data_IF_259204942787
#
_entry.id   IF_259204942787
#
_cell.length_a   1.000
_cell.length_b   1.000
_cell.length_c   1.000
_cell.angle_alpha   90.00
_cell.angle_beta   90.00
_cell.angle_gamma   90.00
#
_symmetry.space_group_name_H-M   'P 1'
#
loop_
_entity.id
_entity.type
_entity.pdbx_description
1 polymer ?
#
# COMPACT_ATOMS: atom_id res chain seq x y z
N UNK A 1 14.82 8.84 -0.51
CA UNK A 1 14.06 7.80 -1.40
C UNK A 1 13.10 6.81 -0.68
N UNK A 2 12.88 6.79 0.41
CA UNK A 2 11.76 6.63 1.09
C UNK A 2 10.30 7.06 1.08
N UNK A 3 10.34 8.35 0.88
CA UNK A 3 9.06 9.71 1.04
C UNK A 3 8.14 9.35 -0.52
N UNK A 4 8.67 8.05 -1.92
CA UNK A 4 7.74 8.00 -2.64
C UNK A 4 6.80 6.58 -2.76
N UNK A 5 6.82 5.51 -1.65
CA UNK A 5 6.48 4.74 -1.01
C UNK A 5 4.94 4.77 -0.33
N UNK A 6 5.24 5.77 0.43
CA UNK A 6 4.54 5.93 1.94
C UNK A 6 3.54 7.13 0.74
N UNK A 7 3.66 7.60 0.21
CA UNK A 7 2.82 8.43 -1.15
C UNK A 7 1.73 7.53 -1.50
N UNK A 8 2.16 6.17 -2.18
CA UNK A 8 1.39 5.39 -2.55
C UNK A 8 0.26 4.38 -1.45
N UNK A 9 0.71 4.08 -0.36
CA UNK A 9 -0.18 3.38 0.58
C UNK A 9 -1.02 4.59 1.14
N UNK A 10 -0.56 6.03 1.02
CA UNK A 10 -1.32 7.06 1.43
C UNK A 10 -2.05 7.28 0.32
N UNK A 11 -1.86 7.23 -0.95
CA UNK A 11 -2.67 7.79 -2.10
C UNK A 11 -4.04 6.97 -1.85
N UNK A 12 -4.05 5.45 -1.91
CA UNK A 12 -4.55 4.59 -1.70
C UNK A 12 -5.78 4.44 -0.60
N UNK A 13 -5.28 4.59 0.55
CA UNK A 13 -5.63 5.10 1.93
C UNK A 13 -6.50 6.70 1.42
N UNK A 14 -6.03 7.64 1.12
CA UNK A 14 -6.40 8.53 0.72
C UNK A 14 -7.93 8.27 -0.36
N UNK A 15 -7.78 7.85 -1.28
CA UNK A 15 -8.62 7.27 -2.39
C UNK A 15 -9.59 6.67 -1.93
N UNK A 16 -9.71 5.73 -0.87
CA UNK A 16 -10.49 5.03 0.12
C UNK A 16 -11.75 6.08 0.91
N UNK A 17 -10.87 6.86 1.30
CA UNK A 17 -11.42 7.92 2.35
C UNK A 17 -12.08 8.90 1.00
N UNK A 18 -11.73 8.89 -0.16
CA UNK A 18 -12.40 10.31 -0.72
C UNK A 18 -13.70 9.58 -1.24
N UNK A 19 -13.90 8.26 -1.84
CA UNK A 19 -14.92 7.65 -2.20
C UNK A 19 -16.39 7.29 -1.33
N UNK A 20 -16.04 7.35 -0.24
CA UNK A 20 -16.19 6.65 0.66
C UNK A 20 -17.95 8.06 1.34
N UNK A 21 -16.91 9.65 0.84
CA UNK A 21 -17.58 10.39 1.36
C UNK A 21 -18.31 11.13 -0.04
N UNK A 22 -18.04 10.72 -1.29
CA UNK A 22 -18.50 10.92 -2.53
C UNK A 22 -19.89 10.59 -2.68
N UNK A 23 -19.42 8.90 -2.86
CA UNK A 23 -20.65 8.32 -3.00
C UNK A 23 -22.36 8.57 -2.14
N UNK A 24 -22.08 9.41 -1.55
CA UNK A 24 -23.06 9.36 -0.06
C UNK A 24 -24.33 10.55 -0.45
N UNK A 25 -23.38 11.87 -0.93
CA UNK A 25 -23.51 13.11 -0.92
C UNK A 25 -24.17 13.47 -2.12
N UNK A 26 -23.83 12.97 -3.78
CA UNK A 26 -23.75 13.52 -5.02
C UNK A 26 -24.56 12.59 -5.97
N UNK A 27 -25.08 11.69 -5.49
CA UNK A 27 -25.40 10.30 -6.77
C UNK A 27 -26.15 10.94 -7.58
N UNK A 28 -25.88 11.27 -9.12
CA UNK A 28 -26.31 11.38 -9.78
C UNK A 28 -25.58 10.13 -11.58
N UNK A 29 -26.62 9.76 -11.71
CA UNK A 29 -26.05 7.94 -12.71
C UNK A 29 -25.43 8.43 -14.14
N UNK A 30 -25.78 10.14 -14.48
CA UNK A 30 -25.65 10.06 -15.81
C UNK A 30 -24.74 10.68 -16.06
N UNK A 31 -23.78 11.21 -15.10
CA UNK A 31 -22.33 11.87 -15.46
C UNK A 31 -21.13 11.49 -14.73
N UNK A 32 -21.36 10.54 -14.02
CA UNK A 32 -20.51 9.76 -12.52
C UNK A 32 -18.94 9.76 -13.40
N UNK A 33 -18.58 9.15 -14.37
CA UNK A 33 -17.15 8.88 -14.45
C UNK A 33 -16.36 10.35 -14.80
N UNK A 34 -16.58 11.36 -15.53
CA UNK A 34 -15.89 12.68 -15.34
C UNK A 34 -16.41 13.56 -13.66
N UNK A 35 -17.17 13.32 -13.00
CA UNK A 35 -17.51 13.42 -11.89
C UNK A 35 -16.55 13.47 -11.00
N UNK A 36 -16.43 11.71 -10.71
CA UNK A 36 -15.41 11.45 -9.97
C UNK A 36 -14.06 11.16 -10.13
N UNK A 37 -13.46 11.22 -11.54
CA UNK A 37 -12.21 11.89 -11.98
C UNK A 37 -11.77 12.95 -11.56
N UNK A 38 -12.36 14.17 -11.98
CA UNK A 38 -12.11 15.20 -11.03
C UNK A 38 -11.91 15.39 -9.80
N UNK A 39 -13.37 15.12 -9.14
CA UNK A 39 -13.31 15.06 -7.57
C UNK A 39 -12.13 14.50 -6.95
N UNK A 40 -11.93 13.00 -7.39
CA UNK A 40 -10.69 12.13 -7.01
C UNK A 40 -9.27 13.03 -7.02
N UNK A 41 -8.86 13.72 -8.24
CA UNK A 41 -7.84 14.22 -9.01
C UNK A 41 -7.77 15.41 -8.03
N UNK A 42 -8.72 16.62 -7.70
CA UNK A 42 -9.11 17.64 -6.90
C UNK A 42 -8.36 16.92 -5.55
N UNK A 43 -8.23 16.22 -4.42
CA UNK A 43 -8.72 15.51 -3.58
C UNK A 43 -6.79 14.86 -3.38
N UNK A 44 -6.28 14.17 -4.39
CA UNK A 44 -5.05 13.54 -4.73
C UNK A 44 -4.19 14.62 -4.91
N UNK A 45 -4.61 15.64 -5.61
CA UNK A 45 -3.20 16.79 -6.52
C UNK A 45 -2.64 15.79 -7.05
N UNK A 46 -3.52 14.82 -7.86
CA UNK A 46 -2.93 14.13 -9.10
C UNK A 46 -3.94 13.77 -10.11
N UNK A 47 -3.63 13.67 -11.13
CA UNK A 47 -4.85 13.28 -12.25
C UNK A 47 -5.07 11.63 -12.13
N UNK A 48 -6.26 11.46 -11.94
CA UNK A 48 -6.83 10.41 -11.68
C UNK A 48 -7.67 10.03 -12.98
N UNK A 49 -7.72 8.93 -13.58
CA UNK A 49 -8.08 8.55 -14.37
C UNK A 49 -8.72 6.99 -14.29
N UNK A 50 -9.87 6.42 -14.78
CA UNK A 50 -10.20 4.98 -15.26
C UNK A 50 -10.42 4.59 -16.24
N UNK A 51 -10.50 3.13 -16.87
CA UNK A 51 -10.74 2.79 -18.48
C UNK A 51 -11.10 1.88 -18.32
N UNK A 52 -11.76 1.19 -17.57
CA UNK A 52 -12.38 -0.37 -17.02
C UNK A 52 -13.96 0.45 -16.63
N UNK A 53 -14.22 -0.90 -15.92
CA UNK A 53 -15.91 -0.31 -15.20
C UNK A 53 -15.79 -0.14 -14.07
N UNK A 54 -17.53 0.60 -13.98
CA UNK A 54 -17.18 1.30 -12.59
C UNK A 54 -18.79 0.54 -11.94
N UNK A 55 -18.58 -0.12 -11.19
CA UNK A 55 -19.90 -1.33 -10.30
C UNK A 55 -20.14 -0.28 -9.45
N UNK A 56 -20.95 0.31 -8.88
CA UNK A 56 -21.87 0.31 -7.50
C UNK A 56 -22.76 -0.41 -7.03
N UNK A 57 -23.21 -0.55 -6.44
CA UNK A 57 -24.31 -1.00 -5.52
C UNK A 57 -24.50 -0.85 -3.80
N UNK A 58 -25.84 -0.92 -3.85
CA UNK A 58 -26.45 -1.42 -2.28
C UNK A 58 -26.75 -2.48 -1.97
N UNK A 59 -26.37 -3.04 -0.80
CA UNK A 59 -26.95 -4.35 -0.90
C UNK A 59 -28.10 -4.13 0.53
N UNK A 60 -29.46 -4.61 0.47
CA UNK A 60 -30.48 -4.35 1.00
C UNK A 60 -30.63 -4.98 2.30
N UNK A 61 -29.90 -5.83 2.21
CA UNK A 61 -29.58 -7.42 3.49
C UNK A 61 -28.86 -7.03 4.30
N UNK A 62 -27.43 -6.66 3.49
CA UNK A 62 -26.19 -6.14 4.72
C UNK A 62 -26.13 -5.26 5.62
N UNK A 63 -26.99 -3.92 4.72
CA UNK A 63 -26.43 -2.49 5.17
C UNK A 63 -25.30 -2.00 4.34
N UNK A 64 -25.25 -2.71 3.72
CA UNK A 64 -23.76 -2.23 2.55
C UNK A 64 -23.75 -1.59 1.72
N UNK A 65 -22.65 -0.19 1.03
CA UNK A 65 -22.69 -0.25 -0.12
C UNK A 65 -21.48 -0.48 -0.34
N UNK A 66 -20.97 -0.83 -1.88
CA UNK A 66 -19.90 -1.60 -2.26
C UNK A 66 -20.04 -0.76 -3.90
N UNK A 67 -18.69 -0.53 -4.09
CA UNK A 67 -18.12 0.16 -5.00
C UNK A 67 -16.77 -0.97 -5.85
N UNK A 68 -16.89 -1.36 -7.04
CA UNK A 68 -15.57 -1.81 -7.80
C UNK A 68 -15.45 -0.67 -8.94
N UNK A 69 -14.11 -0.13 -9.08
CA UNK A 69 -13.39 0.46 -10.11
C UNK A 69 -12.33 -0.58 -10.42
N UNK A 70 -12.16 -0.77 -11.77
CA UNK A 70 -11.01 -1.41 -13.24
C UNK A 70 -10.29 -0.38 -13.84
N UNK A 71 -8.95 -0.47 -14.06
CA UNK A 71 -7.91 -0.15 -14.92
C UNK A 71 -7.67 1.39 -14.51
N UNK A 72 -7.40 1.67 -13.39
CA UNK A 72 -6.97 2.62 -12.52
C UNK A 72 -5.62 3.26 -13.02
N UNK A 73 -5.55 4.52 -13.50
CA UNK A 73 -4.47 5.16 -13.72
C UNK A 73 -4.26 6.64 -13.13
N UNK A 74 -3.18 6.76 -12.38
CA UNK A 74 -2.73 8.12 -11.51
C UNK A 74 -1.58 8.67 -12.03
N UNK A 75 -1.65 9.76 -12.38
CA UNK A 75 -0.73 10.62 -13.15
C UNK A 75 0.02 12.18 -12.40
N UNK A 76 0.68 12.64 -12.18
CA UNK A 76 1.49 13.84 -12.34
C UNK A 76 1.44 14.28 -13.39
N UNK A 77 0.92 15.53 -13.61
CA UNK A 77 0.81 16.20 -14.71
C UNK A 77 0.92 17.75 -14.94
N UNK A 78 1.72 17.98 -13.89
CA UNK A 78 2.15 19.31 -12.67
C UNK A 78 3.81 19.71 -13.42
N UNK A 79 4.42 19.03 -14.35
CA UNK A 79 5.62 18.90 -15.30
C UNK A 79 5.16 18.74 -16.78
N UNK A 80 6.25 19.62 -17.45
CA UNK A 80 6.08 19.34 -18.88
C UNK A 80 6.07 18.11 -19.04
N UNK A 81 6.03 16.61 -18.51
CA UNK A 81 5.78 15.39 -18.56
C UNK A 81 4.98 14.97 -17.77
N UNK A 82 4.15 13.94 -18.57
CA UNK A 82 3.37 13.34 -17.43
C UNK A 82 4.55 12.19 -16.96
N UNK A 83 4.48 12.31 -15.27
CA UNK A 83 4.83 10.56 -14.62
C UNK A 83 3.80 10.31 -13.97
N UNK A 84 3.83 8.73 -14.71
CA UNK A 84 3.45 7.96 -13.87
C UNK A 84 3.20 7.77 -12.50
N UNK A 85 2.37 7.44 -11.87
CA UNK A 85 2.58 7.33 -10.03
C UNK A 85 1.98 6.07 -9.83
N UNK A 86 1.22 5.78 -10.48
CA UNK A 86 0.70 4.49 -9.91
C UNK A 86 -0.88 3.77 -11.31
N UNK A 87 -0.70 2.46 -11.53
CA UNK A 87 -1.72 1.73 -12.22
C UNK A 87 -1.89 0.73 -11.18
N UNK A 88 -3.74 0.52 -11.55
CA UNK A 88 -4.22 -0.33 -10.23
C UNK A 88 -5.20 -0.83 -11.18
N UNK A 89 -4.97 -2.38 -10.94
CA UNK A 89 -5.59 -3.42 -12.25
C UNK A 89 -7.48 -3.40 -12.14
N UNK A 90 -7.84 -3.49 -10.32
CA UNK A 90 -9.00 -3.63 -9.39
C UNK A 90 -8.89 -2.54 -8.07
N UNK A 91 -9.65 -1.63 -8.22
CA UNK A 91 -9.96 -1.08 -6.61
C UNK A 91 -11.45 -1.51 -6.27
N UNK A 92 -11.82 -2.21 -5.26
CA UNK A 92 -12.95 -2.80 -4.21
C UNK A 92 -12.96 -1.80 -2.82
N UNK A 93 -13.91 -1.11 -2.87
CA UNK A 93 -14.76 -0.47 -1.63
C UNK A 93 -16.09 -0.95 -1.30
N UNK A 94 -16.03 -1.60 0.22
CA UNK A 94 -17.08 -1.60 0.79
C UNK A 94 -17.34 -0.97 2.03
N UNK A 95 -18.66 0.31 2.19
CA UNK A 95 -18.67 0.34 3.56
C UNK A 95 -19.79 0.11 4.29
N UNK A 96 -19.78 0.22 5.38
CA UNK A 96 -20.99 0.08 6.42
C UNK A 96 -22.16 1.38 6.29
N UNK A 97 -22.97 0.96 5.49
CA UNK A 97 -24.36 2.10 5.27
C UNK A 97 -24.94 3.05 6.68
N UNK A 98 -24.81 2.02 7.42
CA UNK A 98 -25.86 1.99 8.95
C UNK A 98 -25.44 3.03 9.72
N UNK A 99 -24.06 3.37 10.07
CA UNK A 99 -22.86 4.01 10.78
C UNK A 99 -22.72 5.45 10.46
N UNK A 100 -23.29 5.63 8.85
CA UNK A 100 -23.21 7.31 8.17
C UNK A 100 -23.91 8.36 8.78
N UNK A 101 -25.65 7.68 9.22
CA UNK A 101 -26.50 8.46 10.43
C UNK A 101 -25.48 9.06 11.27
N UNK A 102 -24.34 8.34 12.14
CA UNK A 102 -23.64 8.67 12.94
C UNK A 102 -22.56 9.70 12.81
N UNK A 103 -22.30 9.60 11.78
CA UNK A 103 -21.20 10.38 11.17
C UNK A 103 -19.52 9.68 11.24
N UNK A 104 -20.06 8.58 11.07
CA UNK A 104 -18.54 7.87 11.49
C UNK A 104 -19.00 6.83 9.71
N UNK A 105 -17.64 6.82 9.24
CA UNK A 105 -17.41 5.65 8.11
C UNK A 105 -16.77 4.21 8.86
N UNK A 106 -17.39 3.26 8.64
CA UNK A 106 -17.00 2.09 8.64
C UNK A 106 -16.44 1.42 7.25
N UNK A 107 -15.55 1.54 7.30
CA UNK A 107 -14.88 0.44 5.93
C UNK A 107 -14.75 -0.77 6.14
N UNK A 108 -15.51 -1.77 5.79
CA UNK A 108 -15.54 -3.03 5.83
C UNK A 108 -14.23 -3.76 5.66
N UNK A 109 -14.29 -3.16 3.73
CA UNK A 109 -13.60 -4.06 3.22
C UNK A 109 -12.65 -2.34 1.81
N UNK A 110 -11.50 -2.57 1.95
CA UNK A 110 -10.86 -1.53 0.57
C UNK A 110 -9.89 -2.72 0.40
N UNK A 111 -9.73 -2.86 -1.06
CA UNK A 111 -8.79 -3.58 -1.37
C UNK A 111 -8.45 -3.13 -2.99
N UNK A 112 -6.96 -3.66 -3.37
CA UNK A 112 -6.44 -2.88 -4.29
C UNK A 112 -5.69 -4.67 -4.78
N UNK A 113 -6.10 -4.28 -6.18
CA UNK A 113 -5.13 -5.64 -7.25
C UNK A 113 -4.76 -5.46 -8.17
N UNK A 114 -3.47 -5.57 -8.81
CA UNK A 114 -2.62 -5.67 -9.27
C UNK A 114 -1.85 -4.46 -9.78
N UNK A 115 -1.35 -3.41 -8.48
CA UNK A 115 -1.02 -2.68 -8.65
C UNK A 115 0.63 -2.18 -8.97
N UNK A 116 0.74 -1.34 -9.73
CA UNK A 116 2.14 -0.96 -10.00
C UNK A 116 2.38 0.23 -9.72
N UNK A 117 3.45 0.29 -8.80
CA UNK A 117 3.72 2.02 -8.60
C UNK A 117 5.59 1.92 -8.93
N UNK A 118 4.82 3.36 -9.71
CA UNK A 118 6.23 4.19 -10.13
C UNK A 118 7.44 4.68 -9.27
N UNK A 119 8.48 4.59 -9.53
CA UNK A 119 9.30 5.21 -8.83
C UNK A 119 10.08 5.01 -7.55
N UNK A 120 9.86 3.81 -6.96
CA UNK A 120 10.56 2.95 -6.09
C UNK A 120 10.56 1.53 -6.05
N UNK A 121 11.61 0.87 -5.72
CA UNK A 121 11.41 -0.55 -6.16
C UNK A 121 11.05 -1.11 -4.53
N UNK A 122 10.26 -1.70 -3.55
CA UNK A 122 10.11 -1.67 -2.33
C UNK A 122 11.48 -3.05 -1.97
N UNK A 123 11.15 -4.20 -2.92
CA UNK A 123 11.69 -5.31 -2.98
C UNK A 123 12.45 -5.51 -2.93
N UNK A 124 13.16 -4.48 -4.06
CA UNK A 124 14.94 -4.06 -4.27
C UNK A 124 15.30 -3.65 -3.14
N UNK A 125 15.17 -2.52 -2.34
CA UNK A 125 15.37 -1.73 -1.64
C UNK A 125 15.65 -3.28 -0.17
N UNK A 126 14.78 -3.97 0.00
CA UNK A 126 14.90 -4.90 1.04
C UNK A 126 15.74 -5.75 0.37
N UNK A 127 15.91 -6.48 -0.68
CA UNK A 127 17.38 -7.37 -1.12
C UNK A 127 18.79 -6.26 -0.85
N UNK A 128 18.69 -5.07 -1.40
CA UNK A 128 19.88 -4.42 -1.00
C UNK A 128 20.48 -4.26 0.41
N UNK A 129 18.88 -4.25 1.15
CA UNK A 129 19.53 -4.34 2.99
C UNK A 129 20.24 -5.03 3.37
N UNK A 130 19.51 -6.37 2.74
CA UNK A 130 19.87 -7.69 3.39
C UNK A 130 21.36 -8.44 2.51
N UNK A 131 21.43 -7.68 1.52
CA UNK A 131 22.52 -8.05 0.79
C UNK A 131 24.01 -7.08 1.69
N UNK A 132 23.82 -5.94 2.17
CA UNK A 132 24.70 -5.03 2.48
C UNK A 132 25.12 -5.81 4.14
N UNK A 133 23.72 -6.24 4.52
CA UNK A 133 24.29 -7.02 5.91
C UNK A 133 24.59 -8.14 5.95
N UNK A 134 24.98 -8.79 4.72
CA UNK A 134 25.59 -9.73 4.59
C UNK A 134 26.83 -10.00 4.31
N UNK A 135 27.53 -8.16 4.03
CA UNK A 135 28.36 -7.69 3.33
C UNK A 135 28.60 -8.66 1.90
N UNK A 136 27.67 -8.80 0.87
CA UNK A 136 27.61 -9.29 0.18
C UNK A 136 27.06 -7.76 -1.32
N UNK A 137 28.33 -8.00 -2.60
CA UNK A 137 28.06 -6.88 -3.36
C UNK A 137 26.77 -6.63 -4.17
N UNK A 138 25.74 -6.00 -4.10
CA UNK A 138 24.67 -5.88 -4.66
C UNK A 138 25.11 -5.07 -6.04
N UNK A 139 24.93 -5.81 -7.20
CA UNK A 139 24.78 -5.02 -8.42
C UNK A 139 24.00 -4.68 -9.26
N UNK A 140 22.77 -4.39 -8.05
CA UNK A 140 21.11 -3.74 -8.70
C UNK A 140 20.43 -5.03 -9.40
N UNK A 141 19.36 -4.55 -9.28
CA UNK A 141 18.44 -5.68 -10.39
C UNK A 141 17.77 -4.54 -11.40
N UNK A 142 18.31 -5.07 -12.71
CA UNK A 142 18.35 -4.51 -14.06
C UNK A 142 16.62 -3.95 -14.01
N UNK A 143 15.94 -3.75 -13.37
CA UNK A 143 14.32 -3.69 -13.64
C UNK A 143 14.19 -2.23 -13.71
N UNK A 144 12.85 -1.70 -14.14
CA UNK A 144 12.28 -0.65 -13.68
C UNK A 144 12.02 -0.55 -12.57
N UNK A 145 12.42 0.91 -12.43
CA UNK A 145 11.95 1.50 -10.92
C UNK A 145 10.95 1.57 -10.64
N UNK A 146 10.45 0.53 -10.34
CA UNK A 146 8.54 -0.04 -10.18
C UNK A 146 8.45 -0.84 -8.85
N UNK A 147 7.40 -0.99 -7.91
CA UNK A 147 7.10 -1.87 -7.46
C UNK A 147 5.70 -2.77 -7.89
N UNK A 148 5.90 -3.78 -7.79
CA UNK A 148 4.57 -4.44 -8.22
C UNK A 148 4.00 -5.07 -6.80
N UNK A 149 2.36 -4.67 -7.07
CA UNK A 149 2.00 -5.18 -5.56
C UNK A 149 0.79 -6.09 -6.12
N UNK A 150 0.84 -7.03 -5.80
CA UNK A 150 -0.22 -7.94 -5.71
C UNK A 150 -1.36 -7.75 -5.40
N UNK A 151 -1.24 -7.08 -4.08
CA UNK A 151 -2.62 -7.15 -3.33
C UNK A 151 -2.50 -6.10 -1.95
N UNK A 152 -3.41 -5.17 -1.88
CA UNK A 152 -3.44 -4.15 -0.76
C UNK A 152 -4.76 -4.77 -0.11
N UNK A 153 -5.13 -4.40 1.39
CA UNK A 153 -6.81 -4.91 1.77
C UNK A 153 -6.66 -3.96 3.23
N UNK A 154 -7.05 -3.19 3.45
CA UNK A 154 -7.65 -2.68 4.63
C UNK A 154 -8.93 -2.62 5.52
N UNK A 155 -9.03 -3.05 6.29
CA UNK A 155 -10.65 -2.43 7.00
C UNK A 155 -10.12 -1.18 8.15
N UNK A 156 -11.17 -0.40 8.08
CA UNK A 156 -10.63 1.08 8.23
C UNK A 156 -11.65 1.68 9.10
N UNK A 157 -12.16 2.32 10.42
CA UNK A 157 -12.91 3.19 10.74
C UNK A 157 -12.63 4.41 10.99
N UNK A 158 -13.42 5.48 10.19
CA UNK A 158 -13.81 6.87 10.59
C UNK A 158 -14.17 7.58 11.02
N UNK A 159 -13.89 8.08 12.55
CA UNK A 159 -14.85 8.98 13.20
C UNK A 159 -14.13 10.10 14.08
N UNK A 160 -14.83 11.25 13.50
CA UNK A 160 -14.40 12.64 13.50
C UNK A 160 -13.15 12.75 12.05
N UNK A 161 -12.03 13.03 13.12
CA UNK A 161 -10.56 13.47 12.39
C UNK A 161 -9.74 11.96 12.09
N UNK A 162 -10.05 11.03 13.18
CA UNK A 162 -9.31 10.06 13.08
C UNK A 162 -9.81 8.44 12.24
N UNK A 163 -8.91 8.21 11.30
CA UNK A 163 -8.69 6.89 10.94
C UNK A 163 -8.28 6.10 11.28
N UNK A 164 -9.18 5.07 12.39
CA UNK A 164 -8.03 3.60 12.88
C UNK A 164 -8.39 2.59 11.81
N UNK A 165 -7.34 2.14 11.33
CA UNK A 165 -6.75 1.04 10.50
C UNK A 165 -7.13 -0.37 11.68
N UNK A 166 -7.97 -1.16 11.44
CA UNK A 166 -8.23 -2.58 11.99
C UNK A 166 -7.20 -3.29 11.63
N UNK A 167 -6.98 -3.28 10.34
CA UNK A 167 -6.14 -4.32 9.58
C UNK A 167 -5.52 -3.74 8.13
N UNK A 168 -4.00 -3.66 7.90
CA UNK A 168 -3.86 -3.41 6.59
C UNK A 168 -2.82 -4.70 6.52
N UNK A 169 -3.23 -5.19 5.18
CA UNK A 169 -2.35 -6.56 4.48
C UNK A 169 -2.20 -5.80 3.18
N UNK A 170 -0.30 -6.17 2.91
CA UNK A 170 0.47 -5.80 1.49
C UNK A 170 1.31 -6.56 1.25
N UNK A 171 1.38 -7.15 0.14
CA UNK A 171 1.45 -8.31 -0.89
C UNK A 171 1.77 -7.78 -1.67
N UNK A 172 3.40 -7.81 -1.88
CA UNK A 172 4.36 -7.77 -3.04
C UNK A 172 4.72 -8.62 -3.64
N UNK A 173 5.60 -9.08 -4.94
CA UNK A 173 6.50 -10.06 -5.47
C UNK A 173 7.06 -11.03 -4.26
N UNK A 174 7.97 -10.41 -3.12
CA UNK A 174 9.04 -10.68 -2.37
C UNK A 174 8.13 -11.00 -0.77
N UNK A 175 7.38 -9.79 -0.37
CA UNK A 175 7.05 -9.90 1.07
C UNK A 175 5.47 -9.92 0.74
N UNK A 176 5.27 -10.63 2.20
CA UNK A 176 3.49 -10.38 2.71
C UNK A 176 4.06 -9.49 3.77
N UNK A 177 3.42 -8.39 4.25
CA UNK A 177 3.18 -7.91 5.52
C UNK A 177 1.80 -7.10 6.18
N UNK A 178 1.50 -7.89 7.39
CA UNK A 178 0.28 -7.44 8.17
C UNK A 178 0.69 -6.30 9.30
N UNK A 179 -0.42 -5.34 9.48
CA UNK A 179 -0.48 -4.73 10.76
C UNK A 179 -1.68 -3.47 10.75
N UNK A 180 -1.82 -2.57 11.93
CA UNK A 180 -2.97 -2.10 12.02
C UNK A 180 -1.98 -0.34 12.70
N UNK A 181 -2.78 0.56 12.43
CA UNK A 181 -2.60 1.70 12.66
C UNK A 181 -3.50 2.80 13.08
N UNK A 182 -2.87 3.92 13.21
CA UNK A 182 -3.98 5.52 13.05
C UNK A 182 -3.23 6.36 12.55
N UNK A 183 -4.09 7.37 11.47
CA UNK A 183 -3.80 8.18 11.09
C UNK A 183 -4.96 9.58 11.19
N UNK A 184 -4.75 10.47 11.62
CA UNK A 184 -5.05 12.08 12.21
C UNK A 184 -4.99 12.44 10.84
N UNK A 185 -6.19 12.80 10.22
CA UNK A 185 -6.69 13.40 8.83
C UNK A 185 -6.32 15.08 9.15
N UNK A 186 -6.32 15.63 10.23
CA UNK A 186 -6.32 17.35 9.91
C UNK A 186 -5.04 17.38 9.71
N UNK A 187 -4.30 17.16 11.31
CA UNK A 187 -2.85 16.87 11.40
C UNK A 187 -1.84 15.95 10.40
N UNK A 188 -2.45 15.05 10.03
CA UNK A 188 -2.24 14.38 8.65
C UNK A 188 -0.64 13.49 8.89
N UNK A 189 -1.21 13.01 10.46
CA UNK A 189 0.18 12.34 11.06
C UNK A 189 -0.16 11.07 10.95
N UNK A 190 0.50 10.08 10.80
CA UNK A 190 0.60 8.08 10.45
C UNK A 190 1.35 7.85 11.66
N UNK A 191 0.77 6.63 12.16
CA UNK A 191 0.89 5.35 13.35
C UNK A 191 0.99 4.21 12.58
N UNK A 192 1.56 3.26 11.66
CA UNK A 192 1.04 1.97 11.14
C UNK A 192 2.08 1.09 11.85
N UNK A 193 2.05 0.02 12.06
CA UNK A 193 2.77 -0.91 12.83
C UNK A 193 2.83 -2.02 11.96
N UNK A 194 3.42 -2.88 11.37
CA UNK A 194 2.99 -3.63 10.54
C UNK A 194 4.51 -5.14 10.62
N UNK A 195 4.26 -6.23 10.49
CA UNK A 195 4.80 -7.30 10.66
C UNK A 195 4.78 -7.66 9.00
N UNK A 196 6.52 -7.60 8.40
CA UNK A 196 6.61 -8.39 6.95
C UNK A 196 7.08 -10.09 7.22
N UNK A 197 6.91 -10.23 6.31
CA UNK A 197 7.92 -11.95 6.24
C UNK A 197 8.08 -11.80 4.79
N UNK A 198 9.18 -12.20 4.59
CA UNK A 198 9.35 -12.89 3.19
C UNK A 198 8.45 -14.25 2.55
N UNK A 199 8.14 -14.10 1.00
CA UNK A 199 7.51 -14.94 0.82
C UNK A 199 8.14 -16.26 0.37
N UNK A 200 7.86 -17.51 0.82
CA UNK A 200 8.52 -18.90 0.13
C UNK A 200 9.03 -19.16 -1.14
N UNK A 201 9.73 -19.39 -1.88
CA UNK A 201 9.75 -19.52 -3.18
C UNK A 201 8.95 -20.17 -4.00
N UNK A 202 8.39 -21.14 -3.72
CA UNK A 202 7.08 -21.67 -4.04
C UNK A 202 5.97 -21.22 -4.29
N UNK A 203 5.81 -20.02 -2.53
CA UNK A 203 4.23 -19.22 -3.11
C UNK A 203 4.58 -18.15 -3.87
N UNK A 204 5.71 -17.96 -4.45
CA UNK A 204 5.93 -17.11 -5.79
C UNK A 204 6.36 -18.15 -7.12
N UNK A 205 5.28 -17.37 -7.74
CA UNK A 205 5.75 -18.32 -9.09
C UNK A 205 7.06 -18.21 -9.94
N UNK A 206 8.01 -17.98 -9.11
CA UNK A 206 9.03 -17.29 -9.56
C UNK A 206 10.07 -18.04 -10.53
N UNK A 207 9.68 -19.29 -11.45
CA UNK A 207 10.08 -19.59 -12.44
C UNK A 207 11.52 -19.04 -13.09
N UNK A 208 10.71 -17.98 -13.22
CA UNK A 208 11.24 -16.37 -13.62
C UNK A 208 11.61 -15.28 -13.02
N UNK A 209 11.66 -15.29 -11.92
CA UNK A 209 11.85 -13.62 -11.33
C UNK A 209 12.99 -13.49 -11.32
N UNK A 210 13.24 -12.14 -11.71
CA UNK A 210 14.45 -11.39 -11.45
C UNK A 210 14.82 -11.51 -10.26
N UNK A 211 14.13 -11.70 -9.06
CA UNK A 211 14.98 -11.75 -7.42
C UNK A 211 15.29 -13.52 -7.19
N UNK A 212 15.27 -14.49 -8.02
CA UNK A 212 15.96 -15.58 -7.75
C UNK A 212 17.35 -15.53 -7.38
N UNK A 213 17.77 -14.87 -8.22
CA UNK A 213 19.79 -14.89 -7.65
C UNK A 213 20.01 -14.18 -6.40
N UNK A 214 18.80 -13.54 -5.62
CA UNK A 214 19.28 -12.38 -4.71
C UNK A 214 18.24 -12.63 -3.52
N UNK A 215 17.15 -13.76 -3.58
CA UNK A 215 16.37 -13.78 -2.94
C UNK A 215 17.19 -14.49 -1.32
N UNK A 216 16.41 -13.57 -0.18
CA UNK A 216 16.95 -13.81 1.21
C UNK A 216 16.46 -15.26 1.76
N UNK A 217 16.74 -15.64 1.38
CA UNK A 217 16.31 -17.51 2.34
C UNK A 217 16.60 -17.31 3.53
N UNK A 218 18.00 -16.74 3.96
CA UNK A 218 17.97 -16.50 5.69
C UNK A 218 16.90 -15.64 6.50
N UNK A 219 16.12 -15.03 5.48
CA UNK A 219 14.79 -14.26 5.88
C UNK A 219 13.70 -14.60 5.85
N UNK A 220 13.31 -16.06 5.29
CA UNK A 220 12.27 -16.74 5.13
C UNK A 220 12.05 -16.99 6.31
N UNK A 221 10.56 -17.19 7.00
CA UNK A 221 10.26 -17.25 8.61
C UNK A 221 10.59 -16.65 9.52
N UNK A 222 11.48 -15.45 8.93
CA UNK A 222 11.56 -14.18 10.15
C UNK A 222 10.40 -13.22 10.17
N UNK A 223 10.27 -12.45 11.03
CA UNK A 223 9.58 -11.62 11.33
C UNK A 223 9.98 -10.11 11.16
N UNK A 224 9.69 -9.17 10.26
CA UNK A 224 10.03 -7.79 9.51
C UNK A 224 9.79 -6.82 10.56
N UNK A 225 9.78 -6.54 11.39
CA UNK A 225 9.04 -4.96 12.23
C UNK A 225 9.43 -3.94 11.09
N UNK A 226 7.72 -3.69 10.57
CA UNK A 226 7.99 -2.40 9.53
C UNK A 226 7.02 -1.15 10.76
N UNK A 227 7.32 -0.44 10.85
CA UNK A 227 7.14 0.73 11.05
C UNK A 227 7.00 2.36 10.09
N UNK A 228 5.51 2.68 9.99
CA UNK A 228 5.45 3.60 9.32
C UNK A 228 5.18 5.15 10.43
N UNK A 229 5.63 6.15 10.55
CA UNK A 229 5.78 7.05 11.40
C UNK A 229 5.75 8.52 9.66
N UNK A 230 5.45 9.50 10.45
CA UNK A 230 5.37 11.17 10.20
C UNK A 230 4.08 11.44 9.95
N UNK A 231 4.24 12.20 8.73
CA UNK A 231 3.33 12.44 7.78
C UNK A 231 2.68 12.08 7.02
N UNK A 232 1.34 12.26 6.50
CA UNK A 232 0.89 11.79 4.96
C UNK A 232 1.94 12.49 3.88
N UNK A 233 2.11 13.64 3.98
CA UNK A 233 3.10 14.35 3.21
C UNK A 233 4.16 13.64 2.68
N UNK A 234 5.14 13.72 4.34
CA UNK A 234 6.46 12.71 4.47
C UNK A 234 6.56 12.08 5.54
N UNK A 235 5.91 10.98 5.25
CA UNK A 235 6.05 9.48 6.12
C UNK A 235 7.66 8.68 5.93
N UNK A 236 7.98 8.57 7.18
CA UNK A 236 8.85 7.49 7.38
C UNK A 236 8.47 6.18 7.44
N UNK A 237 9.60 5.24 7.13
CA UNK A 237 9.55 4.01 6.52
C UNK A 237 10.50 3.43 7.46
N UNK A 238 10.15 2.39 8.20
CA UNK A 238 11.63 1.74 8.82
C UNK A 238 11.28 0.24 8.54
N UNK A 239 11.95 -0.16 8.48
CA UNK A 239 12.24 -1.81 8.78
C UNK A 239 12.87 -2.02 9.90
N UNK A 240 12.69 -3.17 11.14
CA UNK A 240 14.08 -3.24 12.29
C UNK A 240 14.23 -4.32 11.93
N UNK A 241 15.72 -4.87 11.25
CA UNK A 241 16.28 -5.52 11.03
C UNK A 241 17.36 -5.93 12.60
N UNK A 242 17.70 -5.05 13.49
CA UNK A 242 18.77 -4.93 14.57
C UNK A 242 18.34 -6.95 15.07
N UNK A 243 17.77 -7.00 15.31
CA UNK A 243 17.54 -8.69 16.45
C UNK A 243 17.94 -9.95 15.49
N UNK A 244 17.66 -9.21 14.04
CA UNK A 244 18.14 -10.61 12.84
C UNK A 244 19.73 -10.08 12.81
N UNK A 245 20.21 -9.01 12.31
CA UNK A 245 21.83 -8.22 12.56
C UNK A 245 22.30 -9.56 13.45
N UNK A 246 21.86 -8.77 15.27
CA UNK A 246 22.64 -9.58 16.33
C UNK A 246 22.67 -11.39 15.75
N UNK A 247 21.72 -12.01 15.75
CA UNK A 247 21.50 -13.47 15.90
C UNK A 247 22.57 -13.91 14.63
N UNK A 248 22.38 -13.45 13.39
CA UNK A 248 22.76 -13.44 12.09
C UNK A 248 24.34 -13.12 12.05
N UNK A 249 24.68 -12.60 12.48
CA UNK A 249 26.11 -11.63 12.05
C UNK A 249 26.91 -11.72 13.41
N UNK A 250 26.06 -11.10 14.55
CA UNK A 250 27.15 -10.42 15.92
C UNK A 250 27.17 -11.94 16.22
N UNK A 251 26.46 -12.44 16.63
CA UNK A 251 26.72 -13.28 17.94
C UNK A 251 27.40 -14.79 17.27
N UNK A 252 27.07 -15.09 16.40
CA UNK A 252 28.11 -16.00 15.47
C UNK A 252 29.61 -15.95 15.11
N UNK A 253 29.91 -14.64 15.04
CA UNK A 253 31.37 -13.65 15.24
C UNK A 253 32.13 -13.81 16.35
N UNK A 254 30.68 -13.59 17.50
CA UNK A 254 31.30 -13.83 19.02
C UNK A 254 31.84 -15.37 19.36
N UNK A 255 30.91 -16.39 18.85
CA UNK A 255 31.23 -17.68 19.32
C UNK A 255 32.46 -18.29 18.67
N UNK A 256 32.44 -17.38 17.71
CA UNK A 256 34.34 -18.16 16.74
C UNK A 256 35.62 -17.49 17.69
N UNK A 257 35.38 -16.20 18.52
CA UNK A 257 36.33 -15.58 18.84
C UNK A 257 36.85 -15.88 20.60
N UNK A 258 36.03 -16.49 20.78
CA UNK A 258 35.73 -17.20 21.81
C UNK A 258 36.58 -18.80 22.28
#
# INVERSE_FOLDING_TARGET
MINKVSKLIMLLISLIIIFGGYLFFFFDPDNFKSEIEEYVSSKINYTFVYEGNLDIGLSDTESKAFMSITGIRISDETSNSVKKIANIGRLVLIVNKDKLADKVIDVDKAEAEDVIYFGTNIDEILIKTYSLLKFKKFGGINQDNNTVINKIFSNAIINENVMTINKLYLETQLMQSSGEGTIDLINKNIKIDMIGKIRSIEDMALTNSVYSDHYPEDLVDKELPIRIRGTLDSPDITIDMKDIIKKEIIDPIKDKII
#
